data_IF_666196599775
#
_entry.id   IF_666196599775
#
_cell.length_a   1.000
_cell.length_b   1.000
_cell.length_c   1.000
_cell.angle_alpha   90.00
_cell.angle_beta   90.00
_cell.angle_gamma   90.00
#
_symmetry.space_group_name_H-M   'P 1'
#
loop_
_entity.id
_entity.type
_entity.pdbx_description
1 polymer ?
#
# COMPACT_ATOMS: atom_id res chain seq x y z
N UNK A 1 42.25 -8.94 -12.04
CA UNK A 1 42.83 -8.50 -10.68
C UNK A 1 41.27 -7.66 -9.87
N UNK A 2 41.16 -9.10 -8.98
CA UNK A 2 39.82 -8.42 -8.08
C UNK A 2 39.81 -6.98 -6.91
N UNK A 3 38.47 -6.73 -6.84
CA UNK A 3 38.47 -5.44 -5.67
C UNK A 3 39.02 -5.75 -5.06
N UNK A 4 39.01 -7.21 -4.48
CA UNK A 4 39.77 -7.42 -2.81
C UNK A 4 41.52 -7.49 -2.99
N UNK A 5 42.01 -7.24 -3.98
CA UNK A 5 43.57 -6.89 -4.32
C UNK A 5 43.64 -5.26 -3.99
N UNK A 6 42.64 -4.62 -4.52
CA UNK A 6 43.17 -2.97 -4.49
C UNK A 6 42.26 -2.39 -3.02
N UNK A 7 41.79 -3.58 -2.10
CA UNK A 7 41.48 -3.10 -1.29
C UNK A 7 42.48 -2.85 0.12
N UNK A 8 43.11 -4.06 -0.28
CA UNK A 8 44.62 -4.16 0.56
C UNK A 8 45.87 -3.19 0.91
N UNK A 9 45.71 -2.45 -0.66
CA UNK A 9 47.01 -1.28 -0.91
C UNK A 9 47.18 -0.22 0.13
N UNK A 10 45.98 0.08 1.08
CA UNK A 10 45.64 1.04 1.64
C UNK A 10 45.59 2.71 1.23
N UNK A 11 45.30 2.97 -0.68
CA UNK A 11 45.21 3.95 -1.09
C UNK A 11 43.55 3.76 -1.41
N UNK A 12 42.88 4.38 -0.15
CA UNK A 12 41.35 4.76 -0.47
C UNK A 12 41.18 4.97 -2.21
N UNK A 13 40.50 4.25 -2.61
CA UNK A 13 39.88 4.90 -3.90
C UNK A 13 39.74 6.12 -4.47
N UNK A 14 40.62 6.67 -4.98
CA UNK A 14 40.06 7.97 -5.17
C UNK A 14 38.89 8.42 -5.80
N UNK A 15 38.14 8.84 -4.96
CA UNK A 15 36.39 9.66 -5.54
C UNK A 15 36.40 9.98 -6.77
N UNK A 16 35.34 9.31 -7.27
CA UNK A 16 35.31 9.73 -8.42
C UNK A 16 35.07 11.73 -9.09
N UNK A 17 35.64 12.31 -9.26
CA UNK A 17 35.26 13.95 -9.48
C UNK A 17 35.44 14.06 -11.06
N UNK A 18 33.98 14.28 -11.54
CA UNK A 18 33.88 14.56 -12.87
C UNK A 18 35.03 15.96 -13.70
N UNK A 19 34.75 16.60 -12.85
CA UNK A 19 35.66 17.72 -13.37
C UNK A 19 37.19 17.72 -13.59
N UNK A 20 37.62 16.74 -12.45
CA UNK A 20 39.15 16.15 -12.31
C UNK A 20 39.13 15.48 -13.60
N UNK A 21 38.02 14.75 -13.52
CA UNK A 21 38.41 13.61 -15.10
C UNK A 21 37.97 14.19 -16.53
N UNK A 22 37.31 15.09 -16.33
CA UNK A 22 36.85 15.95 -17.93
C UNK A 22 38.27 16.61 -18.46
N UNK A 23 38.99 17.56 -17.42
CA UNK A 23 40.18 18.09 -17.20
C UNK A 23 41.32 17.20 -17.77
N UNK A 24 41.47 16.40 -17.39
CA UNK A 24 42.15 15.11 -17.66
C UNK A 24 42.14 14.80 -19.23
N UNK A 25 40.69 14.22 -19.74
CA UNK A 25 40.91 13.75 -21.02
C UNK A 25 41.00 14.84 -21.92
N UNK A 26 40.27 16.20 -21.42
CA UNK A 26 41.31 17.51 -21.94
C UNK A 26 42.66 17.57 -22.27
N UNK A 27 43.32 17.22 -21.57
CA UNK A 27 44.60 17.50 -21.32
C UNK A 27 45.20 16.35 -22.09
N UNK A 28 44.84 15.45 -22.65
CA UNK A 28 45.23 13.62 -23.21
C UNK A 28 44.44 14.03 -24.74
N UNK A 29 43.22 14.67 -24.63
CA UNK A 29 42.67 15.00 -26.05
C UNK A 29 42.25 13.07 -26.32
N UNK A 30 41.63 12.97 -25.37
CA UNK A 30 40.93 11.48 -25.42
C UNK A 30 39.40 11.55 -25.44
N UNK A 31 38.61 12.86 -26.05
CA UNK A 31 37.50 13.31 -26.60
C UNK A 31 37.31 12.45 -27.39
N UNK A 32 36.47 11.78 -27.78
CA UNK A 32 35.61 11.11 -29.21
C UNK A 32 34.55 11.98 -29.38
N UNK A 33 34.63 11.85 -31.17
CA UNK A 33 32.97 11.92 -31.79
C UNK A 33 33.90 13.60 -32.59
N UNK A 34 32.24 14.19 -32.52
CA UNK A 34 32.93 15.91 -32.61
C UNK A 34 32.77 16.57 -31.84
N UNK A 35 34.65 17.07 -31.56
CA UNK A 35 35.11 17.54 -30.86
C UNK A 35 34.96 19.27 -31.48
N UNK A 36 34.66 19.77 -29.90
CA UNK A 36 34.82 21.52 -30.35
C UNK A 36 36.26 21.78 -30.35
N UNK A 37 36.53 23.20 -31.00
CA UNK A 37 37.84 23.71 -30.48
C UNK A 37 37.64 23.46 -29.05
N UNK A 38 39.35 23.54 -28.61
CA UNK A 38 39.98 22.88 -27.24
C UNK A 38 39.40 24.43 -26.20
N UNK A 39 39.23 25.46 -27.06
CA UNK A 39 38.55 27.29 -26.36
C UNK A 39 37.06 26.81 -26.00
N UNK A 40 36.36 26.24 -26.66
CA UNK A 40 34.93 25.73 -26.20
C UNK A 40 35.09 24.21 -25.80
N UNK A 41 35.96 23.65 -24.75
CA UNK A 41 36.06 22.73 -23.95
C UNK A 41 35.81 23.14 -22.73
N UNK A 42 34.59 23.33 -22.26
CA UNK A 42 34.48 23.88 -20.60
C UNK A 42 34.06 22.18 -19.86
N UNK A 43 34.80 22.60 -18.86
CA UNK A 43 34.18 21.20 -17.75
C UNK A 43 33.57 21.59 -16.69
N UNK A 44 32.78 21.22 -16.39
CA UNK A 44 32.22 21.59 -14.80
C UNK A 44 30.92 22.84 -15.02
N UNK A 45 30.58 23.46 -16.48
CA UNK A 45 30.11 24.65 -16.63
C UNK A 45 28.83 24.21 -15.71
N UNK A 46 28.28 25.34 -14.75
CA UNK A 46 26.77 25.40 -14.42
C UNK A 46 25.97 26.17 -15.24
N UNK A 47 24.87 25.55 -15.07
CA UNK A 47 23.78 26.59 -15.87
C UNK A 47 23.42 28.09 -15.89
N UNK A 48 23.99 29.26 -16.68
CA UNK A 48 23.46 30.42 -16.85
C UNK A 48 23.02 30.70 -17.90
N UNK A 49 21.89 31.61 -17.44
CA UNK A 49 20.85 32.03 -18.01
C UNK A 49 20.79 32.84 -19.25
N UNK A 50 20.60 33.04 -20.69
CA UNK A 50 21.18 33.35 -21.65
C UNK A 50 22.41 32.81 -22.38
N UNK A 51 22.96 31.89 -22.11
CA UNK A 51 24.58 30.52 -22.40
C UNK A 51 24.24 29.94 -22.99
N UNK A 52 24.57 29.67 -24.02
CA UNK A 52 24.30 28.33 -24.79
C UNK A 52 24.72 26.90 -24.04
N UNK A 53 24.24 26.09 -24.10
CA UNK A 53 24.23 25.12 -23.39
C UNK A 53 26.13 24.34 -23.94
N UNK A 54 26.87 23.99 -22.92
CA UNK A 54 28.31 23.20 -23.06
C UNK A 54 27.93 22.21 -24.45
N UNK A 55 29.48 22.15 -25.34
CA UNK A 55 28.74 21.02 -26.20
C UNK A 55 29.10 19.76 -25.28
N UNK A 56 28.39 18.57 -25.48
CA UNK A 56 28.49 17.30 -25.16
C UNK A 56 30.09 17.17 -25.21
N UNK A 57 30.40 16.76 -24.53
CA UNK A 57 31.97 15.80 -24.71
C UNK A 57 32.21 14.16 -24.52
N UNK A 58 32.46 13.71 -25.04
CA UNK A 58 32.58 12.01 -24.90
C UNK A 58 33.90 11.50 -24.59
N UNK A 59 34.08 10.57 -23.79
CA UNK A 59 35.30 9.79 -23.73
C UNK A 59 34.92 8.47 -24.34
N UNK A 60 36.18 7.77 -24.12
CA UNK A 60 35.53 5.87 -24.47
C UNK A 60 35.65 5.55 -23.27
N UNK A 61 35.05 4.37 -22.83
CA UNK A 61 34.94 3.70 -21.44
C UNK A 61 35.80 3.17 -20.57
N UNK A 62 37.04 2.83 -21.59
CA UNK A 62 38.60 2.37 -21.43
C UNK A 62 39.20 3.30 -20.67
N UNK A 63 39.50 4.49 -21.61
CA UNK A 63 39.93 5.75 -20.62
C UNK A 63 38.83 5.91 -19.26
N UNK A 64 37.85 6.12 -19.34
CA UNK A 64 37.35 6.64 -18.22
C UNK A 64 37.41 5.42 -16.90
N UNK A 65 37.58 4.18 -17.53
CA UNK A 65 37.63 3.19 -16.63
C UNK A 65 39.11 3.26 -15.63
N UNK A 66 40.36 3.05 -16.95
CA UNK A 66 41.42 3.49 -17.11
C UNK A 66 42.02 4.71 -16.08
N UNK A 67 41.59 6.18 -16.45
CA UNK A 67 42.32 7.05 -15.67
C UNK A 67 41.33 7.77 -14.68
N UNK A 68 40.06 7.59 -14.65
CA UNK A 68 39.25 7.98 -13.67
C UNK A 68 37.84 7.07 -12.59
N UNK A 69 39.12 5.97 -12.18
CA UNK A 69 38.64 4.76 -11.12
C UNK A 69 37.84 5.21 -9.85
N UNK A 70 36.32 4.95 -9.51
CA UNK A 70 36.12 5.70 -8.23
C UNK A 70 34.46 5.72 -8.55
N UNK A 71 33.73 5.55 -7.36
CA UNK A 71 32.49 5.86 -7.24
C UNK A 71 32.07 7.45 -7.00
N UNK A 72 31.38 8.06 -7.34
CA UNK A 72 31.15 9.30 -7.83
C UNK A 72 30.58 9.50 -6.13
N UNK A 73 31.39 10.38 -5.41
CA UNK A 73 30.76 10.51 -4.24
C UNK A 73 30.07 12.13 -4.54
N UNK A 74 28.40 12.05 -4.15
CA UNK A 74 27.96 13.00 -3.80
C UNK A 74 28.29 13.85 -2.76
N UNK A 75 28.60 15.00 -2.78
CA UNK A 75 29.27 15.45 -1.75
C UNK A 75 28.38 16.85 -1.00
N UNK A 76 27.01 16.88 -1.83
CA UNK A 76 26.27 17.12 -1.08
C UNK A 76 25.14 17.10 -0.40
N UNK A 77 24.56 16.74 0.71
CA UNK A 77 24.08 15.96 1.12
C UNK A 77 22.60 16.22 1.29
N UNK A 78 22.24 17.24 0.33
CA UNK A 78 21.03 17.55 0.12
C UNK A 78 20.58 16.95 -0.86
N UNK A 79 21.17 16.43 -1.62
CA UNK A 79 20.87 15.51 -2.77
C UNK A 79 19.72 14.55 -2.43
N UNK A 80 20.43 13.62 -1.14
CA UNK A 80 19.95 12.91 -0.46
C UNK A 80 18.67 12.87 0.14
N UNK A 81 19.04 14.23 1.47
CA UNK A 81 18.29 14.73 2.13
C UNK A 81 16.81 15.01 1.43
N UNK A 82 16.56 15.64 0.06
CA UNK A 82 15.54 16.03 -0.55
C UNK A 82 14.84 14.98 -0.57
N UNK A 83 15.53 13.99 -1.34
CA UNK A 83 14.67 12.80 -1.87
C UNK A 83 13.90 12.17 -0.85
N UNK A 84 15.04 12.16 0.91
CA UNK A 84 14.26 11.15 2.04
C UNK A 84 13.37 11.80 2.50
N UNK A 85 13.02 13.40 2.72
CA UNK A 85 12.27 14.26 3.45
C UNK A 85 11.38 14.69 2.66
N UNK A 86 11.67 14.90 1.09
CA UNK A 86 9.71 14.70 0.23
C UNK A 86 9.24 13.60 0.06
N UNK A 87 9.91 12.63 -0.47
CA UNK A 87 9.58 11.59 -1.06
C UNK A 87 9.18 10.23 0.28
N UNK A 88 10.29 10.22 0.78
CA UNK A 88 10.50 8.83 1.24
C UNK A 88 9.70 9.16 2.67
N UNK A 89 9.67 10.15 3.54
CA UNK A 89 9.58 10.47 4.62
C UNK A 89 7.80 10.71 4.35
N UNK A 90 6.95 11.35 3.84
CA UNK A 90 5.56 11.10 3.72
C UNK A 90 5.13 9.81 3.29
N UNK A 91 5.95 9.02 2.36
CA UNK A 91 5.65 7.38 2.64
C UNK A 91 5.53 6.81 3.17
N UNK A 92 6.80 6.68 4.36
CA UNK A 92 6.74 5.79 5.40
C UNK A 92 5.74 6.57 6.44
N UNK A 93 5.28 8.03 6.21
CA UNK A 93 4.19 8.15 7.72
C UNK A 93 2.72 7.61 7.01
N UNK A 94 2.24 7.26 5.65
CA UNK A 94 1.49 7.16 5.03
C UNK A 94 1.04 5.45 5.17
N UNK A 95 2.46 4.88 4.89
CA UNK A 95 2.59 3.59 5.49
C UNK A 95 2.41 2.86 6.57
N UNK A 96 2.50 3.91 7.55
CA UNK A 96 2.39 3.75 9.06
C UNK A 96 0.73 4.21 9.36
N UNK A 97 -0.15 4.87 8.19
CA UNK A 97 -1.52 5.16 8.61
C UNK A 97 -2.45 3.99 7.97
N UNK A 98 -1.60 3.47 6.78
CA UNK A 98 -2.36 1.88 6.79
C UNK A 98 -2.02 0.91 7.20
N UNK A 99 -3.07 0.52 8.50
CA UNK A 99 -3.37 -0.04 9.47
C UNK A 99 -2.71 -1.83 8.96
N UNK A 100 -1.62 -2.08 9.04
CA UNK A 100 -1.17 -3.81 8.84
C UNK A 100 -1.13 -4.34 10.06
N UNK A 101 -1.79 -5.32 10.20
CA UNK A 101 -2.05 -6.34 11.40
C UNK A 101 -0.73 -6.90 12.46
N UNK A 102 0.41 -6.14 11.87
CA UNK A 102 1.64 -6.74 12.24
C UNK A 102 2.95 -5.97 12.89
N UNK A 103 2.70 -5.35 14.18
CA UNK A 103 4.04 -4.66 14.54
C UNK A 103 5.13 -5.42 14.04
N UNK A 104 5.82 -4.73 13.08
CA UNK A 104 7.17 -4.89 12.74
C UNK A 104 8.03 -4.41 13.13
N UNK A 105 9.46 -4.52 13.45
CA UNK A 105 10.37 -3.30 14.03
C UNK A 105 10.33 -2.81 12.93
N UNK A 106 10.71 -1.44 12.62
CA UNK A 106 10.71 -0.06 11.93
C UNK A 106 11.88 -0.65 10.70
N UNK A 107 12.57 -1.24 11.26
CA UNK A 107 13.95 -1.90 9.83
C UNK A 107 12.96 -2.26 8.54
N UNK A 108 12.24 -3.58 9.04
CA UNK A 108 11.61 -4.60 7.83
C UNK A 108 9.90 -4.28 7.50
N UNK A 109 9.68 -3.09 8.09
CA UNK A 109 7.91 -2.42 7.61
C UNK A 109 8.08 -1.90 5.76
N UNK A 110 9.38 -1.33 5.64
CA UNK A 110 9.10 -0.64 4.39
C UNK A 110 9.17 -1.86 3.37
N UNK A 111 9.49 -2.74 3.40
CA UNK A 111 9.59 -3.86 2.14
C UNK A 111 8.11 -5.03 2.51
N UNK A 112 7.60 -4.42 3.24
CA UNK A 112 6.08 -5.51 3.92
C UNK A 112 5.16 -4.92 2.80
N UNK A 113 5.06 -3.31 3.08
CA UNK A 113 4.47 -2.61 2.53
C UNK A 113 4.76 -2.01 0.98
N UNK A 114 5.42 -2.54 0.47
CA UNK A 114 6.05 -2.58 -1.13
C UNK A 114 5.32 -3.47 -1.45
N UNK A 115 4.34 -4.62 -1.31
CA UNK A 115 4.25 -5.88 -1.98
C UNK A 115 2.94 -5.84 -1.70
N UNK A 116 2.12 -5.84 -0.26
CA UNK A 116 0.50 -6.03 0.50
C UNK A 116 -0.35 -5.17 -0.74
N UNK A 117 -0.40 -4.69 -1.92
CA UNK A 117 -1.64 -3.95 -2.77
C UNK A 117 -1.56 -3.93 -4.13
N UNK A 118 -3.03 -5.75 -3.90
CA UNK A 118 -3.10 -6.26 -5.30
C UNK A 118 -4.66 -6.29 -5.17
N UNK A 119 -5.03 -5.72 -4.18
CA UNK A 119 -6.39 -5.66 -3.85
C UNK A 119 -7.20 -4.55 -4.71
N UNK A 120 -7.27 -5.38 -5.94
CA UNK A 120 -8.08 -4.52 -7.43
C UNK A 120 -9.37 -5.55 -7.75
N UNK A 121 -10.09 -5.29 -6.52
CA UNK A 121 -11.86 -5.75 -6.53
C UNK A 121 -12.63 -4.23 -6.76
N UNK A 122 -12.30 -3.88 -8.16
CA UNK A 122 -13.00 -2.92 -8.60
C UNK A 122 -14.32 -3.25 -8.46
N UNK A 123 -15.13 -2.69 -7.39
CA UNK A 123 -16.37 -2.93 -7.41
C UNK A 123 -17.11 -1.21 -8.03
N UNK A 124 -17.19 -1.31 -9.36
CA UNK A 124 -17.79 -0.41 -10.23
C UNK A 124 -19.53 -0.91 -9.93
N UNK A 125 -20.28 -0.55 -9.62
CA UNK A 125 -21.77 -0.73 -9.57
C UNK A 125 -22.19 -1.56 -8.03
N UNK A 126 -21.52 -0.87 -7.15
CA UNK A 126 -23.02 -1.65 -6.17
C UNK A 126 -23.54 0.25 -5.73
N UNK A 127 -24.68 0.68 -6.31
CA UNK A 127 -25.86 1.69 -5.88
C UNK A 127 -26.37 0.91 -4.61
N UNK A 128 -25.44 1.14 -3.63
CA UNK A 128 -26.31 1.60 -2.37
C UNK A 128 -26.99 3.17 -2.18
N UNK A 129 -28.21 3.28 -3.14
CA UNK A 129 -28.89 4.61 -2.48
C UNK A 129 -29.51 4.21 -1.58
N UNK A 130 -28.37 5.10 -0.12
CA UNK A 130 -28.67 4.96 1.36
C UNK A 130 -30.03 6.06 1.58
N UNK A 131 -30.93 6.40 0.28
CA UNK A 131 -31.99 6.86 0.64
C UNK A 131 -33.22 5.65 0.47
N UNK A 132 -33.05 4.95 -0.18
CA UNK A 132 -34.36 3.75 -0.30
C UNK A 132 -33.85 3.08 1.11
N UNK A 133 -33.28 2.86 2.50
CA UNK A 133 -33.48 2.48 3.74
C UNK A 133 -34.32 3.50 4.45
N UNK A 134 -34.68 4.68 3.99
CA UNK A 134 -35.43 5.89 3.96
C UNK A 134 -37.25 5.58 4.22
N UNK A 135 -37.61 5.25 2.81
CA UNK A 135 -39.11 5.34 2.63
C UNK A 135 -39.58 4.24 2.96
N UNK A 136 -40.80 3.89 3.76
CA UNK A 136 -41.78 3.79 4.77
C UNK A 136 -42.26 2.83 3.36
N UNK A 137 -41.72 1.32 3.73
CA UNK A 137 -42.36 0.80 3.00
C UNK A 137 -43.61 -0.68 3.45
N UNK A 138 -44.99 -0.92 3.21
CA UNK A 138 -45.77 -1.69 3.24
C UNK A 138 -45.69 -2.81 3.05
N UNK A 139 -44.87 -3.69 2.28
CA UNK A 139 -45.34 -4.97 1.63
C UNK A 139 -44.01 -5.66 2.41
N UNK A 140 -44.40 -6.70 3.14
CA UNK A 140 -43.31 -7.94 3.28
C UNK A 140 -42.16 -8.19 2.37
N UNK A 141 -42.57 -7.87 1.58
CA UNK A 141 -41.34 -8.15 0.06
C UNK A 141 -40.54 -6.94 0.20
N UNK A 142 -40.50 -5.67 0.75
CA UNK A 142 -39.64 -5.00 0.52
C UNK A 142 -39.06 -5.08 2.47
N UNK A 143 -39.25 -5.55 3.14
CA UNK A 143 -38.79 -5.70 4.75
C UNK A 143 -37.63 -6.98 4.04
N UNK A 144 -37.69 -7.42 3.47
CA UNK A 144 -36.56 -9.12 3.05
C UNK A 144 -35.99 -8.17 2.60
N UNK A 145 -35.93 -7.22 1.36
CA UNK A 145 -34.97 -6.87 0.75
C UNK A 145 -33.97 -5.89 1.52
N UNK A 146 -34.64 -5.06 1.99
CA UNK A 146 -34.14 -4.26 3.06
C UNK A 146 -33.18 -4.72 4.14
N UNK A 147 -33.44 -6.17 4.75
CA UNK A 147 -32.92 -7.13 5.31
C UNK A 147 -31.47 -7.51 4.60
N UNK A 148 -31.22 -8.10 3.58
CA UNK A 148 -30.21 -8.54 2.86
C UNK A 148 -29.33 -7.62 2.03
N UNK A 149 -30.33 -6.19 2.21
CA UNK A 149 -28.75 -5.31 2.07
C UNK A 149 -28.56 -4.77 2.90
N UNK A 150 -29.15 -4.76 4.20
CA UNK A 150 -28.08 -4.63 5.89
C UNK A 150 -27.17 -5.41 5.97
N UNK A 151 -27.60 -7.09 5.38
CA UNK A 151 -26.60 -8.28 5.58
C UNK A 151 -25.43 -8.03 4.92
N UNK A 152 -25.66 -7.28 3.68
CA UNK A 152 -24.49 -7.51 2.80
C UNK A 152 -23.70 -6.50 3.20
N UNK A 153 -24.23 -4.75 3.55
CA UNK A 153 -23.39 -4.06 3.91
C UNK A 153 -22.64 -4.01 5.23
N UNK A 154 -22.90 -5.08 6.31
CA UNK A 154 -22.41 -5.30 7.02
C UNK A 154 -21.02 -6.45 7.09
N UNK A 155 -21.49 -7.28 5.96
CA UNK A 155 -20.16 -8.18 5.72
C UNK A 155 -19.35 -7.30 4.85
N UNK A 156 -20.19 -6.57 3.75
CA UNK A 156 -18.79 -5.74 3.19
C UNK A 156 -18.16 -4.93 4.36
N UNK A 157 -18.22 -4.53 4.98
CA UNK A 157 -17.55 -3.50 6.21
C UNK A 157 -17.06 -4.34 7.26
N UNK A 158 -17.17 -5.94 7.42
CA UNK A 158 -16.58 -6.32 8.27
C UNK A 158 -15.38 -7.63 7.49
N UNK A 159 -15.81 -7.24 6.21
CA UNK A 159 -14.91 -8.15 5.39
C UNK A 159 -12.96 -8.43 5.53
N UNK A 160 -13.06 -7.31 6.26
CA UNK A 160 -11.72 -7.24 6.62
C UNK A 160 -11.33 -8.21 7.80
N UNK A 161 -12.22 -8.71 9.05
CA UNK A 161 -11.68 -9.18 10.14
C UNK A 161 -11.67 -10.92 9.66
N UNK A 162 -10.80 -11.66 10.48
CA UNK A 162 -10.36 -13.37 10.39
C UNK A 162 -11.96 -13.70 10.52
N UNK A 163 -12.42 -14.79 9.54
CA UNK A 163 -13.38 -15.38 9.92
C UNK A 163 -13.22 -16.52 10.97
N UNK A 164 -12.07 -16.71 11.18
CA UNK A 164 -11.68 -18.01 12.10
C UNK A 164 -11.58 -17.59 13.89
N UNK A 165 -10.99 -16.27 14.08
CA UNK A 165 -11.03 -15.32 15.24
C UNK A 165 -12.41 -15.42 15.65
N UNK A 166 -13.09 -15.57 17.00
CA UNK A 166 -13.89 -14.86 17.18
C UNK A 166 -15.64 -14.72 16.86
N UNK A 167 -15.75 -15.76 15.39
CA UNK A 167 -16.98 -15.74 14.88
C UNK A 167 -17.26 -14.43 14.39
N UNK A 168 -16.73 -13.47 14.08
CA UNK A 168 -17.07 -12.29 13.24
C UNK A 168 -18.29 -12.50 12.63
N UNK A 169 -18.61 -13.41 12.05
CA UNK A 169 -19.46 -13.09 10.82
C UNK A 169 -21.20 -13.67 11.34
N UNK A 170 -21.09 -14.30 12.58
CA UNK A 170 -22.37 -14.42 13.51
C UNK A 170 -22.51 -13.39 15.12
N UNK A 171 -21.53 -13.12 15.61
CA UNK A 171 -21.60 -12.06 16.16
C UNK A 171 -21.74 -10.90 16.07
N UNK A 172 -21.30 -10.39 14.97
CA UNK A 172 -21.19 -8.92 14.04
C UNK A 172 -22.78 -8.83 14.01
N UNK A 173 -23.72 -9.55 13.24
CA UNK A 173 -24.69 -9.01 12.18
C UNK A 173 -25.66 -9.29 13.53
N UNK A 174 -25.37 -10.48 14.94
CA UNK A 174 -26.38 -10.66 15.18
C UNK A 174 -26.68 -9.58 16.77
N UNK A 175 -25.86 -8.75 16.46
CA UNK A 175 -25.17 -7.70 17.43
C UNK A 175 -25.89 -6.20 16.63
N UNK A 176 -26.03 -6.18 15.01
CA UNK A 176 -26.61 -5.34 14.05
C UNK A 176 -27.93 -5.67 13.79
N UNK A 177 -28.54 -6.64 13.80
CA UNK A 177 -29.99 -6.97 13.06
C UNK A 177 -30.88 -6.63 14.41
N UNK A 178 -32.12 -6.44 13.95
CA UNK A 178 -33.04 -6.16 15.35
C UNK A 178 -33.66 -7.59 15.01
N UNK A 179 -34.27 -8.53 16.51
CA UNK A 179 -34.99 -9.43 15.76
C UNK A 179 -36.68 -9.03 15.31
N UNK A 180 -36.98 -9.23 14.43
CA UNK A 180 -38.32 -9.88 13.81
C UNK A 180 -39.29 -8.29 14.18
N UNK A 181 -40.18 -8.72 13.34
CA UNK A 181 -41.97 -7.58 13.32
C UNK A 181 -42.16 -7.31 14.59
N UNK A 182 -41.95 -8.21 15.65
CA UNK A 182 -42.23 -7.62 17.29
C UNK A 182 -41.29 -7.00 17.93
N UNK A 183 -40.04 -6.57 17.30
CA UNK A 183 -39.00 -5.78 18.50
C UNK A 183 -39.49 -4.74 18.36
N UNK A 184 -39.03 -4.10 19.94
CA UNK A 184 -40.03 -2.59 20.28
C UNK A 184 -39.20 -1.53 19.46
N UNK A 185 -39.54 -0.44 19.61
CA UNK A 185 -39.09 0.89 17.80
C UNK A 185 -37.44 1.25 18.95
N UNK A 186 -37.12 1.15 19.81
CA UNK A 186 -35.53 1.14 20.36
C UNK A 186 -34.82 0.32 19.80
N UNK A 187 -34.96 -0.74 19.52
CA UNK A 187 -34.36 -2.14 18.60
C UNK A 187 -33.89 -1.08 17.47
N UNK A 188 -34.61 -0.65 16.41
CA UNK A 188 -34.41 -0.58 15.44
C UNK A 188 -33.20 0.88 15.58
N UNK A 189 -33.65 1.99 16.07
CA UNK A 189 -32.68 3.10 16.66
C UNK A 189 -31.30 2.72 17.47
N UNK A 190 -31.28 1.22 17.85
CA UNK A 190 -29.77 1.18 18.44
C UNK A 190 -29.13 0.64 17.05
N UNK A 191 -29.97 -0.42 17.17
CA UNK A 191 -29.17 -1.24 15.69
C UNK A 191 -28.76 -0.19 14.81
N UNK A 192 -29.24 0.96 14.53
CA UNK A 192 -28.99 1.85 13.45
C UNK A 192 -27.63 2.57 14.24
N UNK A 193 -27.99 3.07 15.54
CA UNK A 193 -26.80 3.77 16.25
C UNK A 193 -25.14 2.98 16.19
N UNK A 194 -25.85 1.73 16.08
CA UNK A 194 -24.46 0.51 16.08
C UNK A 194 -23.96 0.89 14.84
N UNK A 195 -24.85 0.78 13.74
CA UNK A 195 -24.23 0.60 12.33
C UNK A 195 -23.59 1.95 12.32
N UNK A 196 -23.93 3.14 12.72
CA UNK A 196 -23.28 4.78 12.41
C UNK A 196 -22.46 4.39 12.88
N UNK A 197 -22.01 3.64 14.31
CA UNK A 197 -20.69 3.76 14.92
C UNK A 197 -19.88 3.33 14.08
N UNK A 198 -20.24 2.00 13.32
CA UNK A 198 -19.31 1.04 12.74
C UNK A 198 -18.74 1.93 11.55
N UNK A 199 -19.76 2.35 10.96
CA UNK A 199 -19.42 3.12 9.45
C UNK A 199 -18.36 4.57 9.82
N UNK A 200 -18.96 5.07 10.84
CA UNK A 200 -18.09 6.57 11.64
C UNK A 200 -17.13 6.08 12.22
N UNK A 201 -16.63 5.16 12.88
CA UNK A 201 -15.13 4.85 12.75
C UNK A 201 -14.55 4.67 11.42
N UNK A 202 -14.34 4.18 10.67
CA UNK A 202 -13.96 4.62 9.65
C UNK A 202 -13.32 6.16 9.59
N UNK A 203 -11.64 6.17 9.91
CA UNK A 203 -11.58 7.66 9.33
C UNK A 203 -11.76 7.90 8.11
N UNK A 204 -11.95 9.63 8.06
CA UNK A 204 -12.37 10.10 7.40
C UNK A 204 -11.06 9.84 5.95
N UNK A 205 -12.25 9.53 4.70
CA UNK A 205 -11.20 9.20 3.32
C UNK A 205 -10.61 10.23 3.06
N UNK A 206 -10.86 11.90 3.39
CA UNK A 206 -10.28 12.94 2.95
C UNK A 206 -8.61 13.16 3.66
N UNK A 207 -8.97 12.96 5.08
CA UNK A 207 -7.97 13.32 6.17
C UNK A 207 -6.59 12.01 5.57
N UNK A 208 -7.11 11.21 5.27
CA UNK A 208 -6.16 10.05 5.56
C UNK A 208 -5.09 9.67 4.03
N UNK A 209 -6.18 10.23 2.90
CA UNK A 209 -5.61 10.27 1.26
C UNK A 209 -5.25 11.76 0.86
N UNK A 210 -6.03 12.18 1.46
CA UNK A 210 -6.13 13.87 0.61
C UNK A 210 -5.01 14.27 1.61
N UNK A 211 -4.51 14.75 2.77
CA UNK A 211 -3.43 15.22 3.20
C UNK A 211 -2.04 14.27 2.34
N UNK A 212 -1.50 12.83 2.26
CA UNK A 212 -0.56 12.14 1.96
C UNK A 212 -0.23 13.01 0.23
N UNK A 213 -1.49 12.76 -0.16
CA UNK A 213 -1.63 13.01 -1.81
C UNK A 213 -1.16 14.71 -2.09
N UNK A 214 -1.73 15.64 -1.04
CA UNK A 214 -1.86 16.91 -1.50
C UNK A 214 0.00 17.49 -0.89
N UNK A 215 0.54 16.88 0.37
CA UNK A 215 2.09 16.80 0.33
C UNK A 215 2.10 16.22 -0.96
N UNK A 216 2.47 14.99 -0.82
CA UNK A 216 2.98 14.11 -2.58
C UNK A 216 2.90 15.24 -3.79
N UNK A 217 1.60 15.56 -3.91
CA UNK A 217 1.76 16.36 -5.22
C UNK A 217 2.31 17.88 -4.64
N UNK A 218 2.20 18.86 -3.66
CA UNK A 218 2.60 20.09 -3.69
C UNK A 218 4.17 19.69 -3.96
N UNK A 219 5.20 18.98 -3.10
CA UNK A 219 6.28 18.59 -3.30
C UNK A 219 7.00 17.48 -4.96
N UNK A 220 6.27 17.04 -5.44
CA UNK A 220 5.96 17.15 -6.81
C UNK A 220 6.03 18.41 -7.78
N UNK A 221 5.18 19.18 -7.24
CA UNK A 221 4.62 20.50 -8.38
C UNK A 221 6.29 21.47 -8.32
N UNK A 222 6.77 21.19 -6.74
CA UNK A 222 8.02 22.10 -6.41
C UNK A 222 8.79 22.02 -7.22
N UNK A 223 8.95 20.34 -7.24
CA UNK A 223 10.88 19.66 -8.06
C UNK A 223 10.66 19.87 -9.32
N UNK A 224 9.38 19.88 -10.38
CA UNK A 224 8.93 20.49 -11.59
C UNK A 224 9.08 21.90 -11.57
N UNK A 225 8.53 22.71 -10.90
CA UNK A 225 9.45 24.01 -11.48
C UNK A 225 10.70 24.73 -11.09
N UNK A 226 11.38 23.28 -9.92
CA UNK A 226 12.64 23.51 -9.66
C UNK A 226 13.36 23.39 -10.86
N UNK A 227 12.79 22.09 -11.42
CA UNK A 227 13.91 21.85 -12.74
C UNK A 227 13.33 23.19 -13.83
N UNK A 228 12.09 23.58 -14.10
CA UNK A 228 12.01 24.62 -15.23
C UNK A 228 13.32 25.74 -14.70
N UNK A 229 13.60 26.15 -13.59
CA UNK A 229 14.61 27.44 -13.32
C UNK A 229 16.00 26.94 -13.38
N UNK A 230 16.09 25.37 -13.38
CA UNK A 230 17.50 24.98 -13.05
C UNK A 230 17.65 23.75 -14.29
N UNK A 231 17.37 23.74 -15.77
CA UNK A 231 17.28 22.76 -16.74
C UNK A 231 18.39 21.77 -16.73
N UNK A 232 19.61 22.15 -15.96
CA UNK A 232 20.63 21.13 -16.35
C UNK A 232 20.88 20.44 -15.23
N UNK A 233 20.28 20.65 -13.84
CA UNK A 233 20.65 19.77 -12.58
C UNK A 233 20.27 18.26 -12.58
N UNK A 234 20.96 17.36 -13.26
CA UNK A 234 21.20 16.05 -12.88
C UNK A 234 20.20 16.01 -11.22
N UNK A 235 20.86 16.00 -10.42
CA UNK A 235 20.00 15.75 -9.16
C UNK A 235 18.65 15.74 -8.48
N UNK A 236 18.32 17.15 -9.18
CA UNK A 236 16.76 17.77 -9.33
C UNK A 236 15.51 16.47 -10.18
N UNK A 237 16.50 16.44 -11.60
CA UNK A 237 15.99 15.10 -12.80
C UNK A 237 15.82 14.02 -11.96
N UNK A 238 16.76 13.54 -11.26
CA UNK A 238 16.82 11.83 -11.09
C UNK A 238 15.68 12.16 -9.11
N UNK A 239 15.77 13.42 -8.53
CA UNK A 239 14.98 13.18 -7.61
C UNK A 239 13.19 13.80 -8.09
N UNK A 240 13.03 13.80 -9.33
CA UNK A 240 12.07 13.74 -10.37
C UNK A 240 11.33 12.30 -10.56
N UNK A 241 12.71 11.11 -11.12
CA UNK A 241 12.15 10.08 -11.28
C UNK A 241 12.07 8.99 -9.85
N UNK A 242 12.86 9.81 -8.91
CA UNK A 242 12.61 9.28 -7.52
C UNK A 242 11.13 9.33 -7.00
N UNK A 243 10.50 10.43 -7.46
CA UNK A 243 9.17 10.79 -6.89
C UNK A 243 8.36 10.03 -7.99
N UNK A 244 8.23 10.06 -9.43
CA UNK A 244 7.68 9.42 -10.33
C UNK A 244 7.44 7.54 -9.77
N UNK A 245 9.07 7.43 -9.52
CA UNK A 245 8.69 5.97 -8.68
C UNK A 245 7.80 5.91 -7.22
N UNK A 246 7.82 6.64 -6.70
CA UNK A 246 7.53 6.55 -5.54
C UNK A 246 5.86 6.60 -5.49
N UNK A 247 5.07 7.33 -6.37
CA UNK A 247 3.83 7.72 -6.70
C UNK A 247 3.10 6.28 -6.36
N UNK A 248 3.59 4.87 -6.72
CA UNK A 248 2.99 3.32 -6.55
C UNK A 248 2.32 3.20 -5.26
N UNK A 249 2.97 4.56 -4.23
CA UNK A 249 2.37 4.04 -2.78
C UNK A 249 1.29 4.94 -3.03
N UNK A 250 0.99 6.16 -3.30
CA UNK A 250 0.10 6.71 -3.85
C UNK A 250 -1.14 5.93 -4.30
N UNK A 251 -1.09 5.38 -5.12
CA UNK A 251 -1.77 4.67 -5.96
C UNK A 251 -2.51 3.10 -5.17
N UNK A 252 -1.68 2.99 -4.45
CA UNK A 252 -1.87 1.73 -3.66
C UNK A 252 -2.74 1.95 -2.14
N UNK A 253 -2.35 2.90 -1.78
CA UNK A 253 -3.34 3.74 -0.68
C UNK A 253 -4.78 4.17 -1.12
N UNK A 254 -4.84 4.66 -2.25
CA UNK A 254 -5.62 5.31 -2.82
C UNK A 254 -7.39 3.71 -2.67
N UNK A 255 -6.58 2.87 -3.57
CA UNK A 255 -7.07 1.46 -3.86
C UNK A 255 -7.39 0.68 -2.43
N UNK A 256 -6.70 0.80 -1.57
CA UNK A 256 -6.86 -0.02 -0.24
C UNK A 256 -7.92 0.22 0.45
N UNK A 257 -7.93 2.20 0.68
CA UNK A 257 -8.94 2.70 1.25
C UNK A 257 -10.07 2.78 0.48
N UNK A 258 -9.95 2.97 -1.01
CA UNK A 258 -11.91 2.52 -1.50
C UNK A 258 -12.07 1.21 -1.36
N UNK A 259 -11.82 0.56 -0.33
CA UNK A 259 -12.58 -0.82 -0.01
C UNK A 259 -13.34 -0.51 1.21
N UNK A 260 -14.74 0.06 1.31
CA UNK A 260 -15.49 0.24 2.15
C UNK A 260 -15.44 -1.63 3.01
N UNK A 261 -14.17 -1.12 4.11
CA UNK A 261 -14.24 -2.11 5.38
C UNK A 261 -13.44 -1.28 6.47
N UNK A 262 -14.19 -1.70 7.90
CA UNK A 262 -14.01 -1.83 9.27
C UNK A 262 -12.13 -2.24 9.30
N UNK A 263 -11.38 -1.62 9.65
CA UNK A 263 -9.79 -1.63 9.83
C UNK A 263 -9.48 -1.46 11.06
N UNK A 264 -10.94 -1.10 11.87
CA UNK A 264 -10.43 -1.26 13.64
C UNK A 264 -11.10 -2.42 13.89
N UNK A 265 -10.97 -3.47 14.44
CA UNK A 265 -11.31 -4.41 15.56
C UNK A 265 -11.76 -4.29 16.82
N UNK A 266 -11.23 -3.09 17.25
CA UNK A 266 -11.93 -2.75 18.52
C UNK A 266 -13.32 -1.65 18.52
N UNK A 267 -13.54 -1.40 17.79
CA UNK A 267 -15.23 -1.20 17.32
C UNK A 267 -16.03 -1.96 17.19
N UNK A 268 -15.14 -3.08 16.39
CA UNK A 268 -16.04 -4.65 16.17
C UNK A 268 -16.54 -4.81 17.87
N UNK A 269 -15.72 -5.44 18.08
CA UNK A 269 -15.57 -6.41 19.32
C UNK A 269 -16.38 -4.80 20.62
N UNK A 270 -16.09 -3.16 20.87
CA UNK A 270 -17.19 -2.89 21.05
C UNK A 270 -18.29 -3.34 21.13
N UNK A 271 -19.03 -3.57 19.74
CA UNK A 271 -20.45 -3.34 19.22
C UNK A 271 -21.16 -4.65 19.98
N UNK A 272 -20.09 -5.89 19.88
CA UNK A 272 -20.96 -7.31 20.44
C UNK A 272 -20.59 -6.84 21.42
N UNK A 273 -19.49 -6.82 22.53
CA UNK A 273 -19.64 -6.58 24.12
C UNK A 273 -20.73 -5.97 24.51
N UNK A 274 -21.25 -4.72 24.28
CA UNK A 274 -22.31 -3.88 24.59
C UNK A 274 -23.56 -4.54 23.97
N UNK A 275 -23.53 -5.70 23.32
CA UNK A 275 -24.74 -6.30 22.40
C UNK A 275 -24.92 -7.38 23.94
N UNK A 276 -23.59 -8.02 24.05
CA UNK A 276 -23.93 -9.27 25.04
C UNK A 276 -24.26 -8.77 26.37
N UNK A 277 -23.35 -7.53 27.03
CA UNK A 277 -24.12 -6.84 27.98
C UNK A 277 -25.05 -6.62 28.62
N UNK A 278 -25.91 -6.56 27.44
CA UNK A 278 -27.55 -6.09 27.52
C UNK A 278 -28.27 -7.24 27.57
N UNK A 279 -27.73 -7.94 27.01
CA UNK A 279 -28.26 -9.70 26.82
C UNK A 279 -28.17 -10.21 27.96
N UNK A 280 -27.18 -10.23 28.82
CA UNK A 280 -26.98 -10.44 29.83
C UNK A 280 -27.50 -9.48 31.00
N UNK A 281 -27.80 -8.53 30.68
CA UNK A 281 -28.34 -8.10 32.16
C UNK A 281 -29.99 -8.11 32.06
N UNK A 282 -30.41 -8.54 30.73
CA UNK A 282 -31.68 -9.94 30.39
C UNK A 282 -31.59 -10.95 31.03
N UNK A 283 -30.69 -11.36 30.82
CA UNK A 283 -30.56 -12.86 31.02
C UNK A 283 -30.08 -12.79 32.69
N UNK A 284 -29.71 -11.96 33.30
CA UNK A 284 -29.10 -11.64 34.47
C UNK A 284 -30.28 -11.56 35.44
N UNK A 285 -31.21 -10.97 35.43
CA UNK A 285 -32.76 -10.75 35.48
C UNK A 285 -33.24 -12.00 36.16
N UNK A 286 -33.25 -13.21 34.69
CA UNK A 286 -33.66 -14.04 34.61
C UNK A 286 -33.24 -15.46 35.54
N UNK A 287 -31.54 -15.10 35.49
CA UNK A 287 -31.51 -16.08 35.70
C UNK A 287 -30.28 -15.82 37.48
N UNK A 288 -30.64 -14.71 38.08
CA UNK A 288 -30.58 -14.60 39.38
C UNK A 288 -31.36 -15.68 40.57
N UNK A 289 -31.85 -16.36 39.62
CA UNK A 289 -33.01 -17.74 40.16
C UNK A 289 -32.19 -18.96 40.24
N UNK A 290 -31.31 -18.99 39.09
CA UNK A 290 -30.28 -20.60 39.00
C UNK A 290 -28.89 -20.14 39.12
N UNK A 291 -28.24 -20.59 39.64
CA UNK A 291 -26.51 -20.59 39.93
C UNK A 291 -25.71 -19.40 40.42
N UNK A 292 -25.40 -19.51 41.63
CA UNK A 292 -25.11 -20.43 42.92
C UNK A 292 -24.73 -21.75 42.71
N UNK A 293 -23.68 -22.15 41.73
CA UNK A 293 -22.76 -23.03 41.63
C UNK A 293 -21.89 -23.14 40.27
N UNK A 294 -20.62 -23.60 40.82
CA UNK A 294 -19.33 -23.61 40.27
C UNK A 294 -18.54 -22.82 39.21
N UNK A 295 -17.58 -22.52 40.44
CA UNK A 295 -16.88 -21.55 39.88
C UNK A 295 -15.22 -22.65 39.70
N UNK A 296 -14.57 -22.98 38.29
CA UNK A 296 -13.86 -24.21 38.09
C UNK A 296 -12.39 -23.33 37.15
N UNK A 297 -11.54 -22.70 37.46
CA UNK A 297 -10.20 -22.25 36.61
C UNK A 297 -9.42 -23.44 36.35
N UNK A 298 -9.12 -24.02 35.40
CA UNK A 298 -8.08 -24.76 34.57
C UNK A 298 -7.24 -24.40 33.91
N UNK A 299 -5.96 -23.98 34.62
CA UNK A 299 -4.61 -23.91 34.42
C UNK A 299 -4.63 -25.13 33.21
N UNK A 300 -3.92 -24.58 31.90
CA UNK A 300 -3.56 -25.65 30.94
C UNK A 300 -1.92 -24.84 30.85
N UNK A 301 -0.79 -26.19 31.12
CA UNK A 301 0.76 -25.76 30.72
C UNK A 301 0.75 -25.70 29.38
N UNK A 302 1.72 -24.44 29.11
CA UNK A 302 1.94 -24.38 27.97
C UNK A 302 2.47 -24.82 26.68
N UNK A 303 2.34 -25.45 25.57
CA UNK A 303 3.06 -26.22 24.81
C UNK A 303 3.95 -24.94 24.21
N UNK A 304 5.02 -25.09 23.51
CA UNK A 304 6.05 -24.26 22.67
C UNK A 304 5.87 -24.58 21.26
N UNK A 305 4.42 -23.73 20.94
CA UNK A 305 4.25 -23.46 19.47
C UNK A 305 5.06 -22.66 18.70
N UNK A 306 4.94 -22.80 17.38
CA UNK A 306 6.17 -21.89 16.56
C UNK A 306 5.67 -20.19 16.43
N UNK A 307 4.24 -20.33 16.74
CA UNK A 307 3.71 -19.28 17.02
C UNK A 307 4.51 -18.09 18.22
N UNK A 308 4.53 -18.95 19.08
CA UNK A 308 5.53 -18.39 20.61
C UNK A 308 6.95 -18.04 20.01
N UNK A 309 7.29 -18.86 19.23
CA UNK A 309 9.13 -18.53 18.67
C UNK A 309 8.83 -16.99 17.29
N UNK A 310 7.90 -16.89 16.95
CA UNK A 310 7.59 -15.93 15.95
C UNK A 310 7.19 -14.88 16.60
N UNK A 311 6.63 -14.85 18.06
CA UNK A 311 6.09 -13.41 18.66
C UNK A 311 7.82 -13.19 19.17
N UNK A 312 8.81 -14.16 19.87
CA UNK A 312 9.93 -13.86 20.21
C UNK A 312 10.96 -13.20 19.33
N UNK A 313 10.89 -13.94 18.45
CA UNK A 313 12.32 -13.79 17.15
C UNK A 313 11.97 -12.33 16.08
N UNK A 314 11.00 -11.97 15.93
CA UNK A 314 10.25 -11.63 15.33
C UNK A 314 9.60 -10.14 15.96
N UNK A 315 9.43 -10.34 17.24
CA UNK A 315 8.41 -9.26 17.66
C UNK A 315 7.51 -9.25 17.52
N UNK A 316 6.76 -10.18 16.43
CA UNK A 316 5.36 -10.12 16.03
C UNK A 316 3.99 -9.54 16.68
N UNK A 317 3.81 -9.48 18.06
CA UNK A 317 2.04 -9.48 18.66
C UNK A 317 1.62 -9.20 18.13
N UNK A 318 0.48 -9.75 18.19
CA UNK A 318 -1.50 -9.43 17.81
C UNK A 318 -1.30 -8.03 17.93
N UNK A 319 -1.79 -7.32 16.92
CA UNK A 319 -1.69 -5.91 16.94
C UNK A 319 -3.32 -5.30 18.10
N UNK A 320 -4.02 -6.28 18.37
CA UNK A 320 -4.84 -5.87 18.81
C UNK A 320 -5.24 -6.92 20.24
N UNK A 321 -5.60 -6.28 21.48
CA UNK A 321 -6.11 -7.32 22.28
C UNK A 321 -7.26 -7.77 22.23
N UNK A 322 -8.00 -7.77 21.12
CA UNK A 322 -9.44 -7.52 21.18
C UNK A 322 -9.80 -9.22 20.38
N UNK A 323 -11.10 -9.96 20.40
CA UNK A 323 -11.16 -11.22 19.90
C UNK A 323 -10.94 -11.23 18.50
N UNK A 324 -11.35 -10.24 17.79
CA UNK A 324 -11.26 -9.91 16.45
C UNK A 324 -9.89 -9.68 16.10
N UNK A 325 -9.67 -10.44 14.46
CA UNK A 325 -8.37 -9.79 14.18
C UNK A 325 -8.42 -9.14 12.74
N UNK A 326 -7.69 -8.45 12.20
CA UNK A 326 -7.39 -8.49 10.76
C UNK A 326 -7.45 -8.84 10.23
N UNK A 327 -7.73 -9.64 8.89
CA UNK A 327 -6.78 -10.28 7.81
C UNK A 327 -6.00 -9.48 7.27
N UNK A 328 -4.66 -10.20 6.64
CA UNK A 328 -3.39 -10.11 5.71
C UNK A 328 -3.67 -8.95 4.78
N UNK A 329 -3.35 -8.07 4.27
CA UNK A 329 -3.86 -7.03 3.54
C UNK A 329 -3.75 -8.14 2.20
N UNK A 330 -3.04 -9.14 2.06
CA UNK A 330 -2.91 -10.10 0.81
C UNK A 330 -4.33 -10.88 0.77
N UNK A 331 -4.71 -11.16 2.19
CA UNK A 331 -5.75 -12.03 2.00
C UNK A 331 -7.24 -11.65 2.45
N UNK A 332 -7.15 -10.33 2.04
CA UNK A 332 -8.53 -9.41 1.99
C UNK A 332 -9.34 -9.38 0.85
N UNK A 333 -8.97 -9.45 -0.15
CA UNK A 333 -9.78 -10.48 -1.27
C UNK A 333 -10.60 -11.28 -1.30
N UNK A 334 -9.79 -12.66 -0.54
CA UNK A 334 -10.05 -13.53 -1.01
C UNK A 334 -10.94 -13.80 -0.10
N UNK A 335 -10.49 -13.13 1.49
CA UNK A 335 -11.32 -13.30 2.49
C UNK A 335 -12.78 -12.64 2.33
N UNK A 336 -12.86 -11.07 1.72
CA UNK A 336 -14.00 -11.08 1.59
C UNK A 336 -14.94 -11.34 0.59
N UNK A 337 -14.27 -12.40 -0.24
CA UNK A 337 -15.36 -13.01 -1.18
C UNK A 337 -15.74 -14.22 -0.06
N UNK A 338 -15.14 -14.79 0.64
CA UNK A 338 -15.63 -16.26 1.32
C UNK A 338 -17.10 -15.56 2.56
N UNK A 339 -16.66 -13.95 2.51
CA UNK A 339 -17.57 -13.35 3.46
C UNK A 339 -18.62 -13.34 3.03
N UNK A 340 -19.03 -12.48 1.78
CA UNK A 340 -19.84 -12.81 0.68
C UNK A 340 -20.52 -13.67 0.34
N UNK A 341 -19.46 -15.23 0.02
CA UNK A 341 -20.44 -16.48 -0.22
C UNK A 341 -20.95 -17.16 0.81
N UNK A 342 -21.00 -16.80 1.38
CA UNK A 342 -21.58 -17.08 2.83
C UNK A 342 -22.98 -16.35 3.34
N UNK A 343 -23.06 -14.95 2.75
CA UNK A 343 -24.17 -13.60 2.93
C UNK A 343 -25.75 -14.97 2.55
N UNK A 344 -25.96 -14.40 2.68
CA UNK A 344 -27.60 -14.46 2.21
C UNK A 344 -28.09 -14.28 1.26
N UNK A 345 -27.92 -12.51 0.35
CA UNK A 345 -27.62 -12.05 -0.72
C UNK A 345 -27.16 -13.20 -2.07
N UNK A 346 -25.72 -13.81 -1.60
CA UNK A 346 -25.20 -14.86 -2.52
C UNK A 346 -26.37 -15.83 -2.40
N UNK A 347 -26.79 -16.53 -1.42
CA UNK A 347 -27.79 -17.65 -1.41
C UNK A 347 -29.10 -17.44 -2.71
N UNK A 348 -29.62 -16.34 -2.17
CA UNK A 348 -30.76 -16.02 -2.61
C UNK A 348 -31.18 -15.40 -4.24
N UNK A 349 -29.79 -14.81 -4.64
CA UNK A 349 -30.25 -13.73 -5.34
C UNK A 349 -28.66 -14.33 -6.85
N UNK A 350 -29.36 -15.39 -7.90
CA UNK A 350 -28.60 -16.16 -8.41
C UNK A 350 -28.10 -15.05 -10.00
N UNK A 351 -28.92 -13.79 -9.88
CA UNK A 351 -27.99 -12.73 -11.08
C UNK A 351 -26.58 -11.51 -9.98
N UNK A 352 -27.04 -11.97 -8.64
CA UNK A 352 -26.02 -11.18 -8.11
C UNK A 352 -24.79 -11.88 -8.03
N UNK A 353 -25.16 -13.36 -8.06
CA UNK A 353 -23.70 -14.85 -8.12
C UNK A 353 -23.21 -14.11 -9.35
N UNK A 354 -23.88 -14.18 -10.30
CA UNK A 354 -23.25 -14.73 -12.13
C UNK A 354 -22.33 -12.81 -12.25
N UNK A 355 -23.44 -11.97 -11.31
CA UNK A 355 -22.26 -10.20 -11.58
C UNK A 355 -20.95 -10.34 -10.46
N UNK A 356 -21.27 -11.26 -9.48
CA UNK A 356 -19.66 -11.18 -8.90
C UNK A 356 -18.67 -12.88 -9.00
N UNK A 357 -19.32 -13.17 -10.31
CA UNK A 357 -18.28 -14.42 -10.70
C UNK A 357 -17.23 -13.69 -11.76
N UNK A 358 -16.08 -13.85 -11.57
CA UNK A 358 -15.08 -13.63 -12.25
C UNK A 358 -14.50 -14.24 -13.49
N UNK A 359 -14.94 -14.19 -14.86
CA UNK A 359 -14.29 -15.09 -15.93
C UNK A 359 -12.81 -15.40 -16.13
N UNK A 360 -12.10 -16.09 -16.38
CA UNK A 360 -10.51 -16.01 -16.32
C UNK A 360 -10.21 -14.75 -17.16
N UNK A 361 -10.94 -14.45 -18.33
CA UNK A 361 -10.26 -13.79 -18.63
C UNK A 361 -10.79 -12.12 -18.45
N UNK A 362 -11.95 -12.04 -17.78
CA UNK A 362 -12.06 -10.64 -16.98
C UNK A 362 -11.01 -10.72 -15.71
N UNK A 363 -10.63 -11.80 -15.16
CA UNK A 363 -9.34 -11.69 -13.89
C UNK A 363 -8.02 -11.10 -14.54
N UNK A 364 -7.85 -11.50 -15.75
CA UNK A 364 -6.76 -10.94 -16.47
C UNK A 364 -6.95 -9.31 -17.11
N UNK A 365 -8.01 -9.23 -17.83
CA UNK A 365 -8.47 -7.61 -17.95
C UNK A 365 -8.61 -6.84 -16.99
N UNK A 366 -9.40 -7.20 -15.55
CA UNK A 366 -9.92 -6.56 -14.82
C UNK A 366 -9.23 -6.24 -13.86
N UNK A 367 -8.34 -7.02 -13.12
CA UNK A 367 -7.74 -7.09 -12.10
C UNK A 367 -5.88 -7.32 -12.54
N UNK A 368 -5.40 -8.11 -13.65
CA UNK A 368 -3.86 -8.16 -13.75
C UNK A 368 -3.61 -7.03 -14.31
N UNK A 369 -4.14 -6.78 -15.65
CA UNK A 369 -3.33 -5.81 -16.63
C UNK A 369 -3.68 -4.33 -15.70
N UNK A 370 -4.89 -3.99 -14.77
CA UNK A 370 -4.76 -2.22 -14.03
C UNK A 370 -3.96 -2.75 -12.67
N UNK A 371 -3.88 -3.93 -12.22
CA UNK A 371 -2.86 -3.98 -11.71
C UNK A 371 -1.23 -3.73 -12.06
N UNK A 372 -0.75 -4.62 -12.72
CA UNK A 372 0.14 -4.05 -13.48
C UNK A 372 0.80 -2.88 -14.05
N UNK A 373 -0.33 -2.18 -14.47
CA UNK A 373 -0.11 -0.50 -15.06
C UNK A 373 0.20 0.15 -14.17
N UNK A 374 -0.69 -0.16 -12.51
CA UNK A 374 -0.85 0.80 -11.76
C UNK A 374 0.42 0.49 -10.85
N UNK A 375 1.56 -0.23 -10.71
CA UNK A 375 2.50 -1.20 -10.25
C UNK A 375 3.65 -0.94 -10.85
N UNK A 376 3.59 -0.66 -12.63
CA UNK A 376 4.86 -1.03 -12.80
C UNK A 376 5.03 0.43 -14.11
N UNK A 377 4.00 1.25 -14.01
CA UNK A 377 3.99 2.37 -14.92
C UNK A 377 5.00 3.56 -13.59
N UNK A 378 4.81 3.78 -12.81
CA UNK A 378 5.66 4.26 -12.25
C UNK A 378 6.80 4.19 -11.92
N UNK A 379 7.63 2.90 -11.54
CA UNK A 379 8.89 3.16 -11.82
C UNK A 379 9.77 2.48 -13.41
N UNK A 380 8.75 2.15 -13.96
CA UNK A 380 8.84 1.78 -15.53
C UNK A 380 8.56 3.51 -16.20
N UNK A 381 8.98 4.50 -15.40
CA UNK A 381 8.43 6.18 -16.00
C UNK A 381 9.89 6.18 -15.31
N UNK A 382 9.95 6.59 -13.86
CA UNK A 382 10.87 6.66 -13.18
C UNK A 382 12.24 6.27 -13.64
N UNK A 383 12.46 4.70 -14.31
CA UNK A 383 13.55 4.64 -15.13
C UNK A 383 13.83 5.13 -16.42
N UNK A 384 12.64 5.68 -17.09
CA UNK A 384 12.35 6.53 -18.36
C UNK A 384 13.24 7.16 -17.87
N UNK A 385 12.38 8.26 -17.50
CA UNK A 385 13.17 10.10 -16.96
C UNK A 385 14.59 9.66 -16.82
N UNK A 386 15.32 8.61 -15.74
CA UNK A 386 16.63 8.17 -15.20
C UNK A 386 17.57 8.03 -16.51
N UNK A 387 17.32 7.12 -17.34
CA UNK A 387 17.22 6.93 -18.58
C UNK A 387 17.68 7.87 -19.75
N UNK A 388 16.83 9.28 -19.58
CA UNK A 388 16.98 10.50 -20.74
C UNK A 388 18.14 11.67 -19.79
N UNK A 389 18.15 11.25 -18.86
CA UNK A 389 18.27 12.35 -17.87
C UNK A 389 20.30 12.20 -17.02
N UNK A 390 20.91 13.02 -17.35
CA UNK A 390 21.39 13.77 -18.39
C UNK A 390 22.34 12.93 -19.85
N UNK A 391 23.00 12.02 -19.57
CA UNK A 391 24.04 11.35 -20.11
C UNK A 391 22.54 9.84 -20.92
N UNK A 392 22.25 10.08 -21.90
CA UNK A 392 21.47 8.88 -22.44
C UNK A 392 22.06 7.39 -22.29
N UNK A 393 21.77 6.78 -21.39
CA UNK A 393 22.39 5.02 -21.41
C UNK A 393 21.53 4.46 -19.82
N UNK A 394 22.02 3.64 -20.28
CA UNK A 394 21.94 2.45 -18.85
C UNK A 394 22.67 2.91 -17.38
N UNK A 395 22.45 3.77 -17.01
CA UNK A 395 23.18 3.92 -15.57
C UNK A 395 22.80 2.81 -14.60
N UNK A 396 23.51 3.75 -13.18
CA UNK A 396 23.22 2.55 -12.28
C UNK A 396 21.56 2.98 -11.76
N UNK A 397 21.20 4.14 -11.68
CA UNK A 397 19.90 4.74 -11.43
C UNK A 397 19.02 4.07 -12.02
N UNK A 398 18.90 4.57 -13.19
CA UNK A 398 18.23 4.01 -14.09
C UNK A 398 17.75 2.14 -14.07
N UNK A 399 19.06 1.69 -13.89
CA UNK A 399 18.87 -0.35 -13.81
C UNK A 399 18.38 -0.30 -12.47
N UNK A 400 18.51 0.23 -11.16
CA UNK A 400 17.93 0.47 -9.80
C UNK A 400 16.09 0.17 -10.43
N UNK A 401 15.98 1.40 -10.79
CA UNK A 401 14.18 1.63 -11.42
C UNK A 401 13.54 0.46 -12.27
N UNK A 402 14.66 0.11 -13.15
CA UNK A 402 14.28 -1.14 -13.87
C UNK A 402 13.85 -2.51 -13.18
N UNK A 403 15.09 -2.48 -12.77
CA UNK A 403 15.48 -4.06 -11.94
C UNK A 403 14.28 -4.02 -10.34
N UNK A 404 13.58 -2.83 -10.16
CA UNK A 404 12.73 -2.92 -9.44
C UNK A 404 11.01 -2.73 -10.02
N UNK A 405 11.12 -2.14 -11.04
CA UNK A 405 9.81 -2.51 -12.24
C UNK A 405 9.86 -4.44 -12.33
N UNK A 406 10.95 -4.99 -12.50
CA UNK A 406 10.61 -6.17 -12.99
C UNK A 406 10.54 -7.34 -12.05
N UNK A 407 11.10 -6.95 -10.68
CA UNK A 407 10.27 -7.79 -9.77
C UNK A 407 9.19 -7.46 -9.50
N UNK A 408 8.56 -6.26 -9.50
CA UNK A 408 7.23 -6.08 -9.32
C UNK A 408 6.34 -6.64 -10.25
N UNK A 409 6.70 -6.83 -11.45
CA UNK A 409 6.04 -7.78 -12.65
C UNK A 409 5.72 -9.10 -11.93
N UNK A 410 6.93 -9.48 -11.43
CA UNK A 410 6.74 -10.89 -10.68
C UNK A 410 6.18 -11.52 -9.79
N UNK A 411 6.39 -10.35 -8.89
CA UNK A 411 5.80 -10.45 -7.60
C UNK A 411 3.50 -10.13 -7.48
N UNK A 412 3.85 -9.29 -8.64
CA UNK A 412 2.45 -8.74 -9.07
C UNK A 412 1.61 -9.96 -9.71
N UNK A 413 2.46 -11.00 -11.14
CA UNK A 413 2.05 -12.33 -11.24
C UNK A 413 1.54 -13.29 -10.22
N UNK A 414 2.78 -13.54 -9.50
CA UNK A 414 2.51 -14.63 -8.50
C UNK A 414 1.44 -14.04 -7.51
N UNK A 415 1.22 -12.76 -7.14
CA UNK A 415 0.38 -12.95 -6.27
C UNK A 415 -1.49 -12.91 -7.01
N UNK A 416 -1.40 -12.75 -8.23
CA UNK A 416 -2.46 -12.64 -9.29
C UNK A 416 -2.92 -13.92 -9.63
N UNK A 417 -1.63 -14.87 -10.16
CA UNK A 417 -1.89 -16.06 -9.81
C UNK A 417 -2.44 -17.04 -8.37
N UNK A 418 -1.79 -16.47 -7.65
CA UNK A 418 -2.35 -17.00 -6.58
C UNK A 418 -4.00 -17.06 -5.89
N UNK A 419 -4.60 -16.13 -5.59
CA UNK A 419 -5.81 -15.37 -5.88
C UNK A 419 -6.55 -15.88 -6.89
N UNK A 420 -6.05 -16.02 -8.28
CA UNK A 420 -6.87 -17.10 -9.23
C UNK A 420 -7.01 -18.39 -8.98
N UNK A 421 -6.12 -19.27 -8.36
CA UNK A 421 -5.97 -20.27 -8.08
C UNK A 421 -7.04 -20.59 -6.59
N UNK A 422 -6.96 -19.94 -5.60
CA UNK A 422 -7.79 -19.54 -4.33
C UNK A 422 -9.43 -19.72 -4.83
N UNK A 423 -9.90 -19.04 -5.80
CA UNK A 423 -10.95 -19.01 -6.16
C UNK A 423 -11.84 -19.83 -6.75
N UNK A 424 -10.95 -21.11 -7.32
CA UNK A 424 -11.23 -22.20 -8.15
C UNK A 424 -11.31 -23.73 -7.08
N UNK A 425 -11.35 -22.97 -6.01
CA UNK A 425 -11.41 -23.75 -4.62
C UNK A 425 -12.86 -23.69 -4.26
#
# INVERSE_FOLDING_TARGET
MSWLQRAASGKAPNAYNENTCCELAKSEGAFVGVIPPLKNQTCGQQYVAGEPAASRLWVEYEFCHSQCPGLGISNNPNQWAGVLVNFILPSVIFSMTIRAERRSNPTFGIAALFLGSSDSCFYRNCPVDFRDLYQGYGSRDDEDKLRIKRELLVTVASGNLMLEKGNPQESIPNSLMVPGEYAPKDGYEKARSRLLNLLGAQSSYGELIGSPVLFYLGTFLYTVLNLQSSLSDEDTAISLGFAIEWMIIVHVSIISRCLLASNNPSTCAGIVVSSHEELEHEHRHLQRRATLAGQGYGHESPKWTWERFSHIVLGWSDTFETEFQLVSLWERGSNKMKWIRKSEAWREDPAFRRLMEITPWGWFLKIFVPALVLVVLPPGSGGFVAYWTPTRGVGCRCTNFLAYALCQIVITGIAVMRCANEDNE
#
